data_IF_544710963023
#
_entry.id   IF_544710963023
#
_cell.length_a   1.000
_cell.length_b   1.000
_cell.length_c   1.000
_cell.angle_alpha   90.00
_cell.angle_beta   90.00
_cell.angle_gamma   90.00
#
_symmetry.space_group_name_H-M   'P 1'
#
loop_
_entity.id
_entity.type
_entity.pdbx_description
1 polymer ?
#
# COMPACT_ATOMS: atom_id res chain seq x y z
N UNK A 1 9.96 -11.60 -56.04
CA UNK A 1 10.86 -11.46 -55.14
C UNK A 1 10.88 -10.37 -53.96
N UNK A 2 10.26 -11.36 -53.01
CA UNK A 2 11.05 -11.55 -51.60
C UNK A 2 11.88 -10.37 -51.57
N UNK A 3 11.18 -9.38 -50.49
CA UNK A 3 11.56 -9.17 -49.13
C UNK A 3 12.47 -8.32 -48.79
N UNK A 4 12.17 -7.08 -47.92
CA UNK A 4 12.78 -6.88 -46.55
C UNK A 4 11.84 -5.77 -46.38
N UNK A 5 10.92 -6.16 -45.98
CA UNK A 5 10.48 -4.95 -44.83
C UNK A 5 11.19 -4.84 -43.87
N UNK A 6 12.06 -3.96 -43.48
CA UNK A 6 12.77 -3.22 -42.47
C UNK A 6 11.54 -3.11 -41.41
N UNK A 7 10.73 -3.60 -40.49
CA UNK A 7 10.45 -3.24 -39.17
C UNK A 7 11.38 -2.29 -38.30
N UNK A 8 10.96 -0.94 -38.12
CA UNK A 8 11.86 -0.83 -36.96
C UNK A 8 11.56 -1.13 -35.93
N UNK A 9 11.92 -1.72 -35.07
CA UNK A 9 12.68 -2.22 -33.90
C UNK A 9 12.12 -1.47 -33.23
N UNK A 10 11.79 -0.29 -32.99
CA UNK A 10 11.48 0.61 -31.88
C UNK A 10 10.41 0.73 -30.68
N UNK A 11 9.45 -0.62 -30.74
CA UNK A 11 8.13 -1.06 -30.33
C UNK A 11 8.44 -1.51 -28.81
N UNK A 12 9.78 -1.42 -28.12
CA UNK A 12 10.26 -2.44 -27.69
C UNK A 12 11.08 -1.74 -25.94
N UNK A 13 10.31 -0.45 -25.90
CA UNK A 13 10.96 0.45 -24.62
C UNK A 13 9.42 0.67 -24.02
N UNK A 14 8.02 0.15 -24.31
CA UNK A 14 6.69 0.53 -23.73
C UNK A 14 6.94 -0.47 -22.39
N UNK A 15 8.24 -1.11 -22.26
CA UNK A 15 8.29 -1.16 -20.76
C UNK A 15 8.21 0.32 -19.47
N UNK A 16 7.01 0.58 -19.51
CA UNK A 16 6.52 1.40 -18.41
C UNK A 16 7.03 1.09 -17.09
N UNK A 17 8.05 1.43 -17.00
CA UNK A 17 8.05 1.25 -15.28
C UNK A 17 7.76 2.28 -14.59
N UNK A 18 6.35 1.98 -14.04
CA UNK A 18 5.15 3.27 -13.22
C UNK A 18 5.81 2.47 -12.18
N UNK A 19 6.71 4.28 -11.45
CA UNK A 19 7.71 4.36 -10.59
C UNK A 19 6.92 4.34 -9.04
N UNK A 20 7.30 4.00 -8.44
CA UNK A 20 6.20 3.52 -6.97
C UNK A 20 5.91 4.70 -6.74
N UNK A 21 5.19 5.00 -5.74
CA UNK A 21 4.39 6.34 -4.79
C UNK A 21 5.69 6.66 -4.45
N UNK A 22 6.67 5.72 -3.46
CA UNK A 22 7.51 6.10 -2.61
C UNK A 22 8.49 6.70 -3.29
N UNK A 23 9.08 6.34 -4.57
CA UNK A 23 9.81 6.76 -5.39
C UNK A 23 9.60 8.02 -5.91
N UNK A 24 7.96 8.00 -6.30
CA UNK A 24 7.92 9.81 -6.61
C UNK A 24 7.86 10.60 -5.39
N UNK A 25 7.51 10.15 -4.24
CA UNK A 25 7.47 10.74 -3.37
C UNK A 25 9.06 11.61 -2.94
N UNK A 26 9.83 10.55 -3.15
CA UNK A 26 11.43 11.06 -2.77
C UNK A 26 11.65 11.68 -3.45
N UNK A 27 11.82 11.48 -5.23
CA UNK A 27 11.98 12.50 -6.40
C UNK A 27 11.41 13.70 -6.05
N UNK A 28 10.24 13.95 -5.87
CA UNK A 28 9.78 15.61 -5.25
C UNK A 28 9.95 16.08 -4.03
N UNK A 29 10.50 14.95 -3.16
CA UNK A 29 11.31 16.13 -2.19
C UNK A 29 12.53 16.23 -2.52
N UNK A 30 13.21 15.24 -3.61
CA UNK A 30 14.79 16.11 -3.52
C UNK A 30 14.64 17.24 -5.38
N UNK A 31 13.46 17.18 -5.70
CA UNK A 31 13.16 18.57 -6.52
C UNK A 31 12.95 19.67 -5.59
N UNK A 32 12.08 19.40 -4.50
CA UNK A 32 11.97 20.51 -3.78
C UNK A 32 13.24 21.36 -3.19
N UNK A 33 14.16 20.29 -2.59
CA UNK A 33 15.55 20.69 -2.12
C UNK A 33 16.49 20.97 -3.54
N UNK A 34 16.74 20.45 -4.03
CA UNK A 34 16.97 21.42 -5.24
C UNK A 34 16.77 22.10 -5.68
N UNK A 35 15.31 22.61 -6.29
CA UNK A 35 14.88 24.18 -7.07
C UNK A 35 13.39 24.34 -6.25
N UNK A 36 13.58 25.21 -5.23
CA UNK A 36 11.98 25.25 -4.12
C UNK A 36 11.26 26.49 -4.81
N UNK A 37 10.23 26.03 -5.62
CA UNK A 37 9.16 26.58 -6.85
C UNK A 37 8.07 25.95 -6.62
N UNK A 38 7.05 26.68 -6.81
CA UNK A 38 5.51 26.75 -6.61
C UNK A 38 5.15 25.20 -6.94
N UNK A 39 5.98 24.71 -7.97
CA UNK A 39 5.63 23.62 -8.61
C UNK A 39 5.73 22.67 -8.01
N UNK A 40 7.04 22.21 -8.01
CA UNK A 40 7.60 21.52 -6.95
C UNK A 40 7.26 20.93 -5.80
N UNK A 41 7.17 22.26 -4.84
CA UNK A 41 6.17 22.23 -3.23
C UNK A 41 4.69 21.68 -3.37
N UNK A 42 3.99 22.09 -4.44
CA UNK A 42 2.76 21.62 -4.33
C UNK A 42 2.77 20.02 -5.16
N UNK A 43 3.52 19.51 -6.15
CA UNK A 43 3.64 18.30 -6.38
C UNK A 43 4.19 17.61 -5.38
N UNK A 44 5.28 17.69 -4.14
CA UNK A 44 5.40 17.41 -3.25
C UNK A 44 4.21 17.26 -2.31
N UNK A 45 3.93 18.09 -1.89
CA UNK A 45 2.50 18.35 -1.06
C UNK A 45 1.39 17.64 -1.82
N UNK A 46 1.23 17.28 -2.37
CA UNK A 46 0.23 16.57 -3.20
C UNK A 46 1.17 14.71 -3.36
N UNK A 47 2.13 14.66 -2.96
CA UNK A 47 2.00 12.80 -2.94
C UNK A 47 2.54 12.85 -1.53
N UNK A 48 2.63 13.73 -0.52
CA UNK A 48 2.74 13.57 0.97
C UNK A 48 1.46 13.14 1.26
N UNK A 49 0.38 13.84 0.61
CA UNK A 49 -1.21 13.32 0.84
C UNK A 49 -2.00 12.14 0.80
N UNK A 50 -1.16 11.90 -0.91
CA UNK A 50 -1.61 10.00 -1.09
C UNK A 50 -0.34 8.79 -0.14
N UNK A 51 0.56 9.34 -0.01
CA UNK A 51 1.30 8.28 1.45
C UNK A 51 0.65 8.66 2.08
N UNK A 52 0.56 9.67 3.45
CA UNK A 52 -0.04 9.65 4.60
C UNK A 52 -1.83 8.75 4.32
N UNK A 53 -2.77 9.14 3.06
CA UNK A 53 -3.85 8.37 2.71
C UNK A 53 -3.63 7.09 2.66
N UNK A 54 -2.85 6.32 2.16
CA UNK A 54 -2.06 5.03 1.85
C UNK A 54 -1.54 4.39 2.95
N UNK A 55 -1.06 5.26 4.26
CA UNK A 55 -0.60 4.45 5.46
C UNK A 55 -1.77 4.66 6.51
N UNK A 56 -3.03 5.60 6.72
CA UNK A 56 -3.97 5.58 7.59
C UNK A 56 -4.52 4.41 7.09
N UNK A 57 -4.89 4.19 6.13
CA UNK A 57 -6.00 3.24 5.12
C UNK A 57 -5.01 1.56 5.40
N UNK A 58 -2.97 1.65 5.83
CA UNK A 58 -2.85 0.19 5.97
C UNK A 58 -2.81 0.15 7.65
N UNK A 59 -2.98 1.33 8.07
CA UNK A 59 -2.75 1.30 9.81
C UNK A 59 -4.69 0.76 10.48
N UNK A 60 -5.53 1.49 9.51
CA UNK A 60 -6.74 0.80 9.81
C UNK A 60 -7.04 -0.81 9.71
N UNK A 61 -6.57 -1.28 8.33
CA UNK A 61 -6.80 -2.60 7.86
C UNK A 61 -6.14 -3.56 8.86
N UNK A 62 -4.57 -3.06 9.76
CA UNK A 62 -4.18 -3.76 10.38
C UNK A 62 -4.93 -3.40 12.00
N UNK A 63 -5.64 -2.59 12.54
CA UNK A 63 -6.48 -2.12 13.40
C UNK A 63 -7.63 -3.55 13.50
N UNK A 64 -8.28 -3.21 12.08
CA UNK A 64 -9.31 -4.70 12.11
C UNK A 64 -8.93 -6.14 12.22
N UNK A 65 -7.98 -6.06 11.19
CA UNK A 65 -7.25 -7.59 11.65
C UNK A 65 -7.39 -7.81 13.23
N UNK A 66 -6.21 -7.11 13.76
CA UNK A 66 -6.03 -7.43 15.27
C UNK A 66 -7.54 -7.44 15.80
N UNK A 67 -8.23 -6.69 15.66
CA UNK A 67 -9.73 -6.76 16.39
C UNK A 67 -10.16 -7.95 16.24
N UNK A 68 -10.09 -8.43 15.00
CA UNK A 68 -10.94 -9.72 14.50
C UNK A 68 -10.25 -11.16 15.00
N UNK A 69 -8.75 -10.27 15.47
CA UNK A 69 -7.84 -11.91 16.30
C UNK A 69 -7.97 -11.88 17.21
N UNK A 70 -8.44 -10.92 17.65
CA UNK A 70 -9.01 -10.64 19.47
C UNK A 70 -10.32 -10.95 19.81
N UNK A 71 -11.10 -10.60 19.17
CA UNK A 71 -12.41 -11.71 19.31
C UNK A 71 -12.33 -13.01 18.91
N UNK A 72 -11.44 -13.45 17.95
CA UNK A 72 -11.60 -15.46 17.89
C UNK A 72 -10.87 -15.53 19.23
N UNK A 73 -9.99 -15.38 19.90
CA UNK A 73 -9.28 -15.69 21.10
C UNK A 73 -10.06 -14.94 22.44
N UNK A 74 -11.24 -14.31 22.35
CA UNK A 74 -11.68 -14.28 23.54
C UNK A 74 -13.10 -15.09 23.27
N UNK A 75 -13.40 -15.39 21.64
CA UNK A 75 -14.31 -16.28 21.35
C UNK A 75 -13.99 -17.97 21.96
N UNK A 76 -13.05 -18.07 21.83
CA UNK A 76 -12.59 -19.49 22.16
C UNK A 76 -12.33 -19.47 23.40
N UNK A 77 -11.74 -18.58 24.18
CA UNK A 77 -11.63 -18.43 25.61
C UNK A 77 -13.16 -18.73 26.03
N UNK A 78 -14.26 -18.17 25.64
CA UNK A 78 -15.65 -18.55 26.23
C UNK A 78 -15.96 -20.13 26.00
N UNK A 79 -15.71 -20.79 24.57
CA UNK A 79 -16.07 -21.62 24.64
C UNK A 79 -15.17 -22.92 25.43
N UNK A 80 -14.26 -22.31 25.99
CA UNK A 80 -13.46 -23.24 26.86
C UNK A 80 -13.75 -23.20 28.39
N UNK A 81 -14.20 -22.12 29.10
CA UNK A 81 -15.07 -22.41 30.04
C UNK A 81 -15.73 -22.34 30.21
N UNK A 82 -17.11 -21.98 29.35
CA UNK A 82 -18.18 -21.86 29.27
C UNK A 82 -18.79 -23.91 28.81
N UNK A 83 -17.88 -24.35 28.40
CA UNK A 83 -18.38 -25.96 28.21
C UNK A 83 -17.98 -26.58 29.53
N UNK A 84 -16.24 -26.37 29.91
CA UNK A 84 -15.52 -27.17 31.26
C UNK A 84 -16.30 -27.13 32.35
N UNK A 85 -16.51 -25.77 32.90
CA UNK A 85 -17.46 -25.38 34.07
C UNK A 85 -18.63 -25.45 34.24
N UNK A 86 -19.59 -25.45 33.31
CA UNK A 86 -20.90 -25.64 32.61
C UNK A 86 -21.08 -26.98 33.06
N UNK A 87 -20.63 -27.47 32.88
CA UNK A 87 -20.95 -29.10 32.79
C UNK A 87 -20.05 -29.66 34.17
N UNK A 88 -19.48 -29.71 34.59
CA UNK A 88 -19.13 -30.07 36.01
C UNK A 88 -19.71 -29.67 37.51
N UNK A 89 -20.42 -28.62 36.78
CA UNK A 89 -21.77 -27.83 38.00
C UNK A 89 -23.16 -28.56 37.85
N UNK A 90 -23.07 -29.79 36.86
CA UNK A 90 -24.35 -30.42 36.69
C UNK A 90 -24.38 -31.79 36.92
#
# INVERSE_FOLDING_TARGET
MKALIIVPLVFVLAGCSSMSLDEQYEQAYADVVREPNAENVARYMQLSKNVADRDMERANRAAEAATIESDKGFTEYFKRYGSDEFKKSR
#
